data_IF_128390348578
#
_entry.id   IF_128390348578
#
_cell.length_a   1.000
_cell.length_b   1.000
_cell.length_c   1.000
_cell.angle_alpha   90.00
_cell.angle_beta   90.00
_cell.angle_gamma   90.00
#
_symmetry.space_group_name_H-M   'P 1'
#
loop_
_entity.id
_entity.type
_entity.pdbx_description
1 polymer ?
#
# COMPACT_ATOMS: atom_id res chain seq x y z
N UNK A 1 8.49 -10.44 9.10
CA UNK A 1 6.70 -9.75 10.13
C UNK A 1 5.79 -10.11 9.05
N UNK A 2 5.76 -11.47 8.91
CA UNK A 2 4.60 -11.12 7.99
C UNK A 2 3.48 -11.72 8.89
N UNK A 3 2.20 -10.44 9.38
CA UNK A 3 0.67 -10.29 9.39
C UNK A 3 -0.09 -11.44 8.88
N UNK A 4 -0.79 -11.95 9.45
CA UNK A 4 -2.55 -12.61 8.29
C UNK A 4 -2.88 -12.15 7.06
N UNK A 5 -2.28 -10.76 7.42
CA UNK A 5 -3.20 -9.44 6.26
C UNK A 5 -2.35 -10.39 5.10
N UNK A 6 -1.11 -10.69 5.19
CA UNK A 6 -0.31 -10.63 3.91
C UNK A 6 -0.19 -12.01 3.33
N UNK A 7 -1.16 -12.81 3.99
CA UNK A 7 -1.64 -14.78 3.29
C UNK A 7 -2.58 -14.12 2.83
N UNK A 8 -3.91 -13.54 3.40
CA UNK A 8 -4.65 -13.61 3.24
C UNK A 8 -5.23 -12.37 1.64
N UNK A 9 -4.06 -11.71 1.37
CA UNK A 9 -4.54 -11.24 -0.02
C UNK A 9 -5.58 -11.87 -1.29
N UNK A 10 -5.48 -13.39 -1.04
CA UNK A 10 -6.38 -14.12 -1.79
C UNK A 10 -7.85 -13.73 -1.21
N UNK A 11 -8.02 -13.66 0.08
CA UNK A 11 -9.61 -13.41 0.47
C UNK A 11 -9.50 -11.32 0.47
N UNK A 12 -8.78 -11.11 -0.49
CA UNK A 12 -9.05 -9.59 -0.13
C UNK A 12 -8.42 -8.66 0.72
N UNK A 13 -7.50 -9.32 1.50
CA UNK A 13 -7.08 -8.26 2.36
C UNK A 13 -6.08 -7.53 1.94
N UNK A 14 -6.01 -6.43 2.16
CA UNK A 14 -4.60 -5.44 1.24
C UNK A 14 -4.01 -4.85 2.29
N UNK A 15 -2.85 -4.37 2.42
CA UNK A 15 -1.95 -3.98 3.44
C UNK A 15 -2.15 -2.36 2.58
N UNK A 16 -2.13 -1.13 3.93
CA UNK A 16 -2.18 0.13 3.44
C UNK A 16 -1.05 0.57 2.05
N UNK A 17 0.14 -0.04 2.70
CA UNK A 17 1.09 0.31 1.82
C UNK A 17 0.56 -0.27 0.38
N UNK A 18 0.10 -1.37 -0.14
CA UNK A 18 -0.12 -2.24 -0.96
C UNK A 18 -1.64 -1.10 -1.86
N UNK A 19 -2.23 -1.32 -1.24
CA UNK A 19 -3.22 0.10 -1.59
C UNK A 19 -3.20 1.23 -2.09
N UNK A 20 -1.95 2.08 -1.59
CA UNK A 20 -1.36 3.20 -1.98
C UNK A 20 -0.55 2.82 -3.05
N UNK A 21 0.38 1.44 -3.66
CA UNK A 21 0.99 1.32 -4.34
C UNK A 21 0.05 1.23 -5.73
N UNK A 22 -1.19 0.36 -5.45
CA UNK A 22 -2.18 0.77 -6.37
C UNK A 22 -2.72 1.53 -6.77
N UNK A 23 -3.20 2.37 -6.14
CA UNK A 23 -3.26 3.55 -6.29
C UNK A 23 -2.32 4.85 -7.28
N UNK A 24 -1.31 4.08 -7.25
CA UNK A 24 -0.01 5.30 -7.54
C UNK A 24 0.18 4.66 -8.73
N UNK A 25 0.25 3.32 -9.13
CA UNK A 25 0.34 2.76 -10.47
C UNK A 25 -0.72 2.69 -11.39
N UNK A 26 -1.99 3.13 -10.73
CA UNK A 26 -3.15 3.57 -11.74
C UNK A 26 -3.44 4.85 -12.18
N UNK A 27 -1.97 5.79 -11.58
CA UNK A 27 -1.98 7.56 -11.54
C UNK A 27 -3.20 7.77 -11.19
N UNK A 28 -3.96 7.12 -9.91
CA UNK A 28 -5.02 8.19 -9.20
C UNK A 28 -4.17 9.06 -8.30
N UNK A 29 -3.16 8.70 -7.77
CA UNK A 29 -2.55 9.58 -6.40
C UNK A 29 -0.90 10.09 -7.05
N UNK A 30 -0.70 10.80 -6.75
CA UNK A 30 1.23 11.12 -7.03
C UNK A 30 2.00 9.79 -5.47
N UNK A 31 2.97 10.18 -6.14
CA UNK A 31 4.00 9.59 -4.87
C UNK A 31 3.95 9.83 -3.84
N UNK A 32 4.11 11.45 -4.19
CA UNK A 32 4.39 12.38 -2.60
C UNK A 32 3.31 12.21 -2.19
N UNK A 33 1.57 12.47 -2.45
CA UNK A 33 0.77 11.99 -1.70
C UNK A 33 0.64 10.93 -0.87
N UNK A 34 0.81 9.48 -1.81
CA UNK A 34 1.40 8.07 -0.87
C UNK A 34 2.11 8.54 -0.34
N UNK A 35 3.04 8.98 -0.39
CA UNK A 35 4.52 8.80 0.95
C UNK A 35 3.79 9.25 1.92
N UNK A 36 2.85 10.55 2.24
CA UNK A 36 2.61 11.04 3.23
C UNK A 36 1.96 10.43 3.82
N UNK A 37 1.04 9.78 3.38
CA UNK A 37 -0.02 9.09 3.77
C UNK A 37 0.51 7.39 4.47
N UNK A 38 1.43 6.94 3.65
CA UNK A 38 2.40 5.65 4.28
C UNK A 38 2.51 5.71 5.40
N UNK A 39 2.58 4.74 6.16
CA UNK A 39 2.91 4.14 7.62
C UNK A 39 4.38 4.41 7.64
N UNK A 40 5.23 4.04 6.66
CA UNK A 40 6.20 4.18 6.26
C UNK A 40 7.14 5.03 5.13
N UNK A 41 7.05 6.09 4.94
CA UNK A 41 7.23 6.46 3.68
C UNK A 41 8.59 6.49 3.28
N UNK A 42 9.69 6.16 3.89
CA UNK A 42 10.89 6.01 3.69
C UNK A 42 10.98 4.44 2.77
N UNK A 43 9.62 3.85 2.69
CA UNK A 43 10.03 2.60 2.02
C UNK A 43 8.61 3.01 0.54
N UNK A 44 8.30 4.01 0.10
CA UNK A 44 7.48 4.02 -0.72
C UNK A 44 8.28 5.06 -1.78
#
# INVERSE_FOLDING_TARGET
MYSAIQTGQALGMQTMDQCLKDLVDRRIITRDIAREKARMPENF
#
